data_IF_534584689298
#
_entry.id   IF_534584689298
#
_cell.length_a   1.000
_cell.length_b   1.000
_cell.length_c   1.000
_cell.angle_alpha   90.00
_cell.angle_beta   90.00
_cell.angle_gamma   90.00
#
_symmetry.space_group_name_H-M   'P 1'
#
loop_
_entity.id
_entity.type
_entity.pdbx_description
1 polymer ?
#
# COMPACT_ATOMS: atom_id res chain seq x y z
N UNK A 1 19.91 -21.09 -6.13
CA UNK A 1 19.70 -19.07 -5.73
C UNK A 1 20.47 -18.66 -5.80
N UNK A 2 20.55 -17.56 -6.47
CA UNK A 2 20.86 -16.27 -6.12
C UNK A 2 20.16 -16.10 -4.77
N UNK A 3 20.70 -15.04 -3.64
CA UNK A 3 20.25 -14.71 -2.77
C UNK A 3 19.52 -13.24 -3.20
N UNK A 4 18.46 -12.96 -2.60
CA UNK A 4 17.70 -11.60 -2.52
C UNK A 4 18.55 -10.73 -1.74
N UNK A 5 18.94 -9.35 -2.23
CA UNK A 5 19.01 -8.77 -1.32
C UNK A 5 17.86 -7.53 -0.99
N UNK A 6 17.95 -8.24 0.72
CA UNK A 6 16.74 -7.89 1.54
C UNK A 6 16.27 -6.79 1.68
N UNK A 7 17.69 -5.62 1.64
CA UNK A 7 17.09 -4.10 2.01
C UNK A 7 16.85 -3.23 0.30
N UNK A 8 17.51 -3.89 -0.70
CA UNK A 8 16.69 -3.92 -2.52
C UNK A 8 15.72 -4.09 -2.19
N UNK A 9 15.30 -5.34 -2.08
CA UNK A 9 13.30 -5.36 -2.15
C UNK A 9 12.65 -4.94 -1.61
N UNK A 10 12.84 -4.67 -0.19
CA UNK A 10 12.35 -3.33 0.63
C UNK A 10 12.22 -2.26 0.63
N UNK A 11 13.43 -1.30 -0.13
CA UNK A 11 13.20 -0.44 -1.02
C UNK A 11 11.79 -0.13 -1.91
N UNK A 12 12.61 -1.19 -2.82
CA UNK A 12 11.83 -1.16 -3.87
C UNK A 12 10.43 -1.46 -3.48
N UNK A 13 9.82 -2.04 -2.71
CA UNK A 13 8.62 -2.51 -2.51
C UNK A 13 8.08 -1.86 -1.79
N UNK A 14 8.94 -0.89 -0.56
CA UNK A 14 8.33 0.37 -0.29
C UNK A 14 8.01 1.74 -1.18
N UNK A 15 8.61 1.97 -2.30
CA UNK A 15 8.57 3.10 -3.33
C UNK A 15 8.05 2.72 -4.15
N UNK A 16 7.24 1.63 -4.52
CA UNK A 16 6.39 0.96 -5.60
C UNK A 16 5.08 1.32 -5.07
N UNK A 17 4.69 0.84 -3.42
CA UNK A 17 4.26 1.48 -2.91
C UNK A 17 3.54 2.55 -2.74
N UNK A 18 4.54 3.66 -2.56
CA UNK A 18 4.51 4.71 -2.24
C UNK A 18 4.14 5.63 -3.74
N UNK A 19 4.71 5.25 -4.75
CA UNK A 19 4.19 5.27 -6.16
C UNK A 19 2.49 5.50 -6.42
N UNK A 20 2.18 4.08 -6.11
CA UNK A 20 0.44 3.51 -5.59
C UNK A 20 -0.36 4.45 -5.17
N UNK A 21 0.03 4.81 -3.80
CA UNK A 21 -0.71 4.89 -3.14
C UNK A 21 -0.66 6.95 -4.04
N UNK A 22 0.38 7.63 -4.39
CA UNK A 22 0.11 9.05 -4.67
C UNK A 22 -1.38 8.53 -5.84
N UNK A 23 -1.14 7.66 -6.82
CA UNK A 23 -2.55 7.58 -8.03
C UNK A 23 -3.75 7.62 -6.81
N UNK A 24 -3.33 6.69 -5.78
CA UNK A 24 -4.71 6.89 -4.81
C UNK A 24 -5.36 8.11 -4.46
N UNK A 25 -4.27 8.64 -4.25
CA UNK A 25 -4.29 10.32 -3.04
C UNK A 25 -4.88 11.00 -4.27
N UNK A 26 -4.42 11.01 -6.00
CA UNK A 26 -4.87 11.76 -6.59
C UNK A 26 -6.54 11.18 -6.88
N UNK A 27 -6.98 10.23 -7.59
CA UNK A 27 -8.07 9.62 -7.54
C UNK A 27 -9.41 10.19 -6.39
N UNK A 28 -8.74 10.20 -4.94
CA UNK A 28 -9.28 9.87 -3.85
C UNK A 28 -9.63 11.76 -4.21
N UNK A 29 -8.77 12.51 -4.13
CA UNK A 29 -8.65 14.42 -4.80
C UNK A 29 -10.19 14.68 -5.78
N UNK A 30 -9.58 14.04 -7.24
CA UNK A 30 -10.75 14.30 -8.24
C UNK A 30 -12.03 14.10 -8.29
N UNK A 31 -12.40 12.22 -7.45
CA UNK A 31 -13.69 11.82 -7.65
C UNK A 31 -14.15 12.16 -6.39
N UNK A 32 -16.02 12.42 -6.39
CA UNK A 32 -16.81 12.33 -5.62
C UNK A 32 -16.84 11.17 -4.57
N UNK A 33 -17.52 11.66 -3.06
CA UNK A 33 -17.20 10.67 -1.98
C UNK A 33 -18.16 9.05 -2.23
N UNK A 34 -19.25 9.32 -3.61
CA UNK A 34 -19.57 8.00 -3.77
C UNK A 34 -18.73 7.65 -4.35
N UNK A 35 -17.95 7.46 -5.50
CA UNK A 35 -17.28 7.29 -6.53
C UNK A 35 -15.79 6.41 -5.64
N UNK A 36 -15.67 7.14 -4.80
CA UNK A 36 -14.70 6.39 -4.04
C UNK A 36 -15.04 5.24 -2.85
N UNK A 37 -16.34 5.26 -2.43
CA UNK A 37 -16.88 4.03 -1.47
C UNK A 37 -17.15 3.26 -2.54
N UNK A 38 -17.84 3.32 -3.77
CA UNK A 38 -18.40 2.16 -4.58
C UNK A 38 -16.57 1.23 -4.54
N UNK A 39 -15.45 2.18 -5.44
CA UNK A 39 -14.26 1.40 -5.15
C UNK A 39 -13.88 0.83 -3.99
N UNK A 40 -13.89 1.47 -3.24
CA UNK A 40 -13.79 1.29 -2.09
C UNK A 40 -14.18 -0.02 -1.52
N UNK A 41 -15.84 0.13 -1.92
CA UNK A 41 -16.40 -1.52 -1.36
C UNK A 41 -15.73 -2.60 -2.41
N UNK A 42 -15.77 -2.61 -3.59
CA UNK A 42 -14.47 -3.74 -4.23
C UNK A 42 -13.42 -4.24 -3.75
N UNK A 43 -12.81 -3.24 -3.24
CA UNK A 43 -10.93 -3.73 -2.07
C UNK A 43 -11.47 -4.51 -0.79
N UNK A 44 -12.51 -4.32 -0.79
CA UNK A 44 -13.30 -4.61 1.06
C UNK A 44 -14.09 -5.92 0.62
N UNK A 45 -14.15 -6.74 -0.60
CA UNK A 45 -14.65 -7.63 -0.82
C UNK A 45 -16.44 -7.35 -0.83
N UNK A 46 -17.13 -6.38 -1.43
CA UNK A 46 -18.35 -5.64 -1.13
C UNK A 46 -18.55 -4.73 -0.21
N UNK A 47 -18.26 -4.83 1.01
CA UNK A 47 -18.71 -4.40 2.11
C UNK A 47 -19.01 -3.34 2.05
N UNK A 48 -20.27 -2.60 2.07
CA UNK A 48 -20.95 -1.49 2.36
C UNK A 48 -20.42 0.16 3.13
N UNK A 49 -19.60 0.45 3.46
CA UNK A 49 -18.87 1.64 3.80
C UNK A 49 -19.39 2.75 4.35
N UNK A 50 -20.18 2.61 3.41
CA UNK A 50 -20.66 4.22 3.33
C UNK A 50 -21.07 5.36 4.63
N UNK A 51 -21.41 4.29 5.69
CA UNK A 51 -21.39 5.03 7.31
C UNK A 51 -20.52 5.46 7.76
N UNK A 52 -19.27 5.30 7.02
CA UNK A 52 -18.38 5.15 8.28
C UNK A 52 -17.24 6.20 7.01
N UNK A 53 -17.71 6.66 5.84
CA UNK A 53 -16.80 7.28 5.02
C UNK A 53 -16.80 8.27 5.18
N UNK A 54 -16.09 9.22 5.03
CA UNK A 54 -15.56 10.60 5.24
C UNK A 54 -14.69 11.40 3.95
N UNK A 55 -14.73 12.24 3.32
CA UNK A 55 -14.05 13.20 1.97
C UNK A 55 -13.15 14.34 3.23
N UNK A 56 -12.77 14.07 4.70
CA UNK A 56 -11.61 14.99 5.05
C UNK A 56 -9.82 14.65 4.88
N UNK A 57 -10.28 15.17 3.75
CA UNK A 57 -8.29 14.93 3.04
C UNK A 57 -7.95 16.24 3.49
N UNK A 58 -6.77 15.97 4.35
CA UNK A 58 -6.04 17.37 4.63
C UNK A 58 -4.06 16.36 4.07
N UNK A 59 -3.42 17.48 3.41
CA UNK A 59 -1.87 17.25 3.24
C UNK A 59 -1.27 16.90 4.46
N UNK A 60 -1.37 17.03 5.51
CA UNK A 60 -0.89 16.61 6.88
C UNK A 60 -1.40 14.77 7.04
N UNK A 61 -2.47 14.23 6.87
CA UNK A 61 -3.17 13.45 6.73
C UNK A 61 -2.65 12.58 5.75
N UNK A 62 -2.51 12.47 4.41
CA UNK A 62 -2.13 12.58 3.48
C UNK A 62 -0.56 11.94 3.20
N UNK A 63 0.17 12.71 3.97
CA UNK A 63 1.62 12.75 4.14
C UNK A 63 2.06 11.70 5.34
N UNK A 64 1.13 11.70 6.22
CA UNK A 64 1.49 10.56 7.32
C UNK A 64 1.00 8.94 6.76
N UNK A 65 -0.31 9.17 5.74
CA UNK A 65 -0.33 8.17 5.05
C UNK A 65 0.37 7.35 4.19
N UNK A 66 1.05 8.40 4.10
CA UNK A 66 2.18 7.82 2.69
C UNK A 66 3.35 6.92 3.11
N UNK A 67 3.97 7.55 4.31
CA UNK A 67 4.79 7.31 5.49
C UNK A 67 4.46 5.82 5.48
N UNK A 68 3.34 5.88 6.60
CA UNK A 68 2.48 4.77 7.12
C UNK A 68 2.95 3.65 6.21
N UNK A 69 2.13 3.50 4.68
CA UNK A 69 1.98 2.53 3.75
C UNK A 69 3.48 2.37 2.95
N UNK A 70 4.70 3.42 2.83
CA UNK A 70 5.56 2.74 2.30
C UNK A 70 6.21 2.04 3.18
N UNK A 71 6.47 2.60 4.56
CA UNK A 71 7.22 1.55 5.22
C UNK A 71 6.57 0.25 5.59
N UNK A 72 5.37 0.26 6.06
CA UNK A 72 4.62 -0.80 6.33
C UNK A 72 4.53 -2.06 5.03
N UNK A 73 4.62 -1.59 3.42
CA UNK A 73 4.85 -1.89 2.69
C UNK A 73 6.58 -2.28 2.48
N UNK A 74 7.47 -1.64 2.95
CA UNK A 74 8.73 -2.20 2.96
C UNK A 74 9.54 -3.67 3.83
N UNK A 75 8.45 -3.19 5.14
CA UNK A 75 8.47 -4.37 5.73
C UNK A 75 8.52 -5.37 5.63
N UNK A 76 7.30 -5.66 4.52
CA UNK A 76 6.74 -6.71 4.08
C UNK A 76 7.44 -7.02 3.03
N UNK A 77 8.11 -6.29 2.33
CA UNK A 77 8.89 -6.60 1.16
C UNK A 77 10.28 -7.81 1.85
N UNK A 78 11.08 -6.35 2.72
CA UNK A 78 12.03 -7.29 3.69
C UNK A 78 11.58 -8.72 4.10
N UNK A 79 10.27 -8.96 4.79
CA UNK A 79 10.42 -10.10 5.27
C UNK A 79 9.95 -11.18 4.36
N UNK A 80 9.26 -10.92 2.93
CA UNK A 80 9.25 -11.50 2.05
C UNK A 80 10.57 -12.49 1.67
N UNK A 81 12.00 -11.30 1.63
CA UNK A 81 13.02 -11.27 0.69
C UNK A 81 13.65 -12.35 2.12
N UNK A 82 13.54 -12.32 3.15
CA UNK A 82 14.13 -13.70 4.11
C UNK A 82 12.98 -14.90 3.89
N UNK A 83 12.02 -14.92 3.65
CA UNK A 83 10.99 -16.22 3.55
C UNK A 83 11.62 -16.86 2.10
N UNK A 84 11.30 -16.10 0.94
CA UNK A 84 12.21 -16.58 -0.61
C UNK A 84 14.02 -16.86 0.10
N UNK A 85 14.68 -16.44 0.18
CA UNK A 85 15.99 -16.34 1.01
C UNK A 85 15.92 -18.08 1.54
N UNK A 86 15.17 -18.38 2.70
CA UNK A 86 14.91 -19.55 3.16
C UNK A 86 14.54 -20.73 2.66
N UNK A 87 13.36 -20.75 1.62
CA UNK A 87 13.13 -21.36 0.86
C UNK A 87 13.85 -21.74 -0.37
N UNK A 88 14.47 -20.84 -1.02
CA UNK A 88 15.69 -21.28 -1.84
C UNK A 88 16.95 -21.78 -1.13
N UNK A 89 17.12 -21.61 -0.10
CA UNK A 89 18.36 -22.75 0.64
C UNK A 89 17.70 -24.14 1.08
N UNK A 90 16.60 -24.11 1.04
CA UNK A 90 15.55 -25.41 1.74
C UNK A 90 14.96 -26.20 0.45
N UNK A 91 15.16 -25.94 -0.77
CA UNK A 91 14.51 -26.47 -1.97
C UNK A 91 15.76 -25.96 -3.05
#
# INVERSE_FOLDING_TARGET
MEKLNKNVVALSVGITTALVYLVCLAFVAIFPLQTIVTVSNYFVHGIDISSIATKNMTLAKSVIGLIVVALSSAVVGYVFALIYNWLGEKF
#
